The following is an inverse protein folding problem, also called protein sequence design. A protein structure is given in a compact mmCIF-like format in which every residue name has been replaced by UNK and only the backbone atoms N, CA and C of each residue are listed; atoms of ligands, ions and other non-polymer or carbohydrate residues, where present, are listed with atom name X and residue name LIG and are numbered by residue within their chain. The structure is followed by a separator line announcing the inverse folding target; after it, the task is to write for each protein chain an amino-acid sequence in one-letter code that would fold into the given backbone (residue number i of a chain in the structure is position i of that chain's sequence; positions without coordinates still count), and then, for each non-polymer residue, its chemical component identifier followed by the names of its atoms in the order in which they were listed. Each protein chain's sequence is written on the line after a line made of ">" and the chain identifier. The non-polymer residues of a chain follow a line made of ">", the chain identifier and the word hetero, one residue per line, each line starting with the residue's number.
data_IF_824670213081
#
_entry.id   IF_824670213081
#
_cell.length_a   1.000
_cell.length_b   1.000
_cell.length_c   1.000
_cell.angle_alpha   90.00
_cell.angle_beta   90.00
_cell.angle_gamma   90.00
#
_symmetry.space_group_name_H-M   'P 1'
#
loop_
_entity.id
_entity.type
_entity.pdbx_description
1 polymer ?
#
# COMPACT_ATOMS: atom_id res chain seq x y z
N UNK A 1 -29.30 -11.25 8.95
CA UNK A 1 -29.13 -11.88 7.39
C UNK A 1 -28.33 -10.70 6.65
N UNK A 2 -26.94 -10.53 6.44
CA UNK A 2 -26.77 -9.59 5.46
C UNK A 2 -26.96 -9.32 4.07
N UNK A 3 -27.75 -8.35 4.04
CA UNK A 3 -28.19 -7.93 2.45
C UNK A 3 -26.98 -8.62 1.51
N UNK A 4 -27.53 -9.30 -0.10
CA UNK A 4 -26.25 -9.60 -1.09
C UNK A 4 -25.60 -7.86 -1.30
N UNK A 5 -26.52 -6.40 -1.27
CA UNK A 5 -25.98 -5.86 -1.59
C UNK A 5 -24.37 -5.11 -0.73
N UNK A 6 -24.36 -5.47 0.87
CA UNK A 6 -23.70 -5.28 1.86
C UNK A 6 -22.86 -6.19 1.82
N UNK A 7 -22.70 -7.55 1.16
CA UNK A 7 -21.41 -8.27 1.01
C UNK A 7 -20.66 -8.27 -0.34
N UNK A 8 -21.50 -7.50 -1.01
CA UNK A 8 -20.28 -7.30 -2.33
C UNK A 8 -19.96 -5.75 -1.80
N UNK A 9 -20.48 -4.66 -1.38
CA UNK A 9 -19.85 -3.27 -0.92
C UNK A 9 -18.33 -3.93 0.12
N UNK A 10 -18.73 -5.02 0.50
CA UNK A 10 -17.64 -5.44 2.03
C UNK A 10 -16.98 -6.22 0.98
N UNK A 11 -16.68 -6.53 0.32
CA UNK A 11 -16.21 -7.72 -0.65
C UNK A 11 -14.97 -6.66 -1.46
N UNK A 12 -15.75 -5.49 -2.12
CA UNK A 12 -15.26 -4.34 -3.00
C UNK A 12 -14.07 -3.71 -1.68
N UNK A 13 -14.47 -3.41 -0.32
CA UNK A 13 -13.78 -2.52 0.47
C UNK A 13 -12.88 -3.57 0.87
N UNK A 14 -12.69 -4.47 0.86
CA UNK A 14 -11.73 -5.53 1.27
C UNK A 14 -10.87 -5.56 0.20
N UNK A 15 -11.06 -6.02 -1.22
CA UNK A 15 -10.23 -5.88 -2.45
C UNK A 15 -9.53 -4.66 -1.92
N UNK A 16 -10.00 -3.34 -2.32
CA UNK A 16 -9.31 -2.02 -2.15
C UNK A 16 -8.45 -2.38 -1.44
N UNK A 17 -8.69 -2.19 0.04
CA UNK A 17 -7.63 -2.35 0.83
C UNK A 17 -6.48 -3.58 0.92
N UNK A 18 -6.73 -4.64 0.52
CA UNK A 18 -5.89 -5.69 0.31
C UNK A 18 -4.99 -4.77 -0.87
N UNK A 19 -5.25 -4.44 -2.29
CA UNK A 19 -4.40 -4.03 -3.20
C UNK A 19 -4.04 -2.70 -2.67
N UNK A 20 -4.03 -2.02 -2.48
CA UNK A 20 -3.83 -0.62 -2.00
C UNK A 20 -2.34 -1.34 -1.14
N UNK A 21 -2.67 -1.76 0.31
CA UNK A 21 -1.34 -2.19 0.89
C UNK A 21 -0.47 -3.13 0.58
N UNK A 22 -0.77 -4.26 -0.57
CA UNK A 22 -0.28 -5.21 -1.04
C UNK A 22 0.70 -4.69 -1.94
N UNK A 23 -0.13 -4.09 -2.81
CA UNK A 23 0.99 -2.64 -4.25
C UNK A 23 2.04 -1.95 -3.39
N UNK A 24 1.46 -1.11 -2.10
CA UNK A 24 1.96 -0.49 -1.69
C UNK A 24 3.91 -0.88 -1.57
N UNK A 25 3.34 -2.25 -0.93
CA UNK A 25 4.67 -3.02 -0.09
C UNK A 25 5.29 -3.77 -0.85
N UNK A 26 4.87 -4.02 -2.05
CA UNK A 26 5.67 -3.93 -3.61
C UNK A 26 6.35 -3.14 -4.04
N UNK A 27 5.54 -2.38 -4.07
CA UNK A 27 6.22 -0.98 -4.61
C UNK A 27 7.68 -0.03 -3.79
N UNK A 28 7.40 -0.27 -2.93
CA UNK A 28 8.86 0.02 -1.50
C UNK A 28 9.84 -0.49 -1.42
N UNK A 29 9.17 -2.38 -1.91
CA UNK A 29 9.94 -2.91 -2.32
C UNK A 29 11.11 -2.88 -3.28
N UNK A 30 10.51 -1.95 -4.68
CA UNK A 30 11.52 -1.80 -5.41
C UNK A 30 12.32 -0.60 -5.69
N UNK A 31 13.37 -0.58 -5.59
CA UNK A 31 14.80 0.54 -5.21
C UNK A 31 14.77 1.70 -6.24
N UNK A 32 13.31 2.26 -6.32
CA UNK A 32 13.23 3.80 -6.89
C UNK A 32 13.42 4.84 -6.40
N UNK A 33 13.81 6.16 -6.67
CA UNK A 33 14.48 7.24 -6.23
C UNK A 33 13.93 7.69 -5.06
N UNK A 34 14.57 7.95 -4.25
CA UNK A 34 13.89 9.05 -2.55
C UNK A 34 12.77 9.64 -2.81
N UNK A 35 12.62 10.65 -3.49
CA UNK A 35 11.83 11.95 -3.96
C UNK A 35 10.32 11.23 -4.13
N UNK A 36 10.61 10.68 -5.08
CA UNK A 36 9.19 10.17 -6.11
C UNK A 36 8.37 8.64 -5.30
N UNK A 37 9.43 8.66 -4.48
CA UNK A 37 8.49 7.04 -3.68
C UNK A 37 8.27 8.03 -2.63
N UNK A 38 8.54 8.82 -2.12
CA UNK A 38 7.96 9.36 -0.94
C UNK A 38 6.76 10.28 -0.93
N UNK A 39 6.69 10.79 -2.22
CA UNK A 39 4.99 11.13 -2.64
C UNK A 39 3.97 10.17 -2.82
N UNK A 40 4.41 9.04 -3.22
CA UNK A 40 3.70 7.91 -3.77
C UNK A 40 3.46 7.08 -2.22
N UNK A 41 4.74 7.18 -1.55
CA UNK A 41 4.27 6.34 -0.51
C UNK A 41 3.26 7.34 0.70
N UNK A 42 3.32 8.38 0.70
CA UNK A 42 2.12 9.69 1.28
C UNK A 42 1.12 9.25 0.74
N UNK A 43 0.50 9.18 -0.58
CA UNK A 43 -0.21 8.99 -1.68
C UNK A 43 -1.11 7.52 -0.83
N UNK A 44 -0.50 6.72 -1.01
CA UNK A 44 -0.45 5.49 -0.59
C UNK A 44 -1.32 5.13 1.08
N UNK A 45 -0.31 6.11 1.65
CA UNK A 45 -1.07 6.43 3.45
C UNK A 45 -2.41 6.89 3.98
N UNK A 46 -2.65 8.09 3.11
CA UNK A 46 -3.68 8.87 2.82
C UNK A 46 -4.94 6.99 2.04
N UNK A 47 -4.22 7.31 1.25
CA UNK A 47 -5.98 5.84 0.77
C UNK A 47 -6.15 5.17 1.43
N UNK A 48 -5.26 4.32 2.64
CA UNK A 48 -5.08 3.68 3.72
C UNK A 48 -5.95 4.08 4.20
N UNK A 49 -5.84 5.40 4.88
CA UNK A 49 -6.55 5.59 6.24
C UNK A 49 -7.58 6.50 5.86
N UNK A 50 -8.25 6.72 4.42
CA UNK A 50 -9.67 6.92 3.69
C UNK A 50 -10.47 5.81 4.15
N UNK A 51 -10.02 4.20 3.93
CA UNK A 51 -10.33 3.43 3.64
C UNK A 51 -10.44 2.34 4.91
N UNK A 52 -9.85 2.55 5.90
CA UNK A 52 -9.89 2.60 7.34
C UNK A 52 -11.14 3.20 7.86
N UNK A 53 -11.25 4.57 7.82
CA UNK A 53 -11.96 5.32 8.06
C UNK A 53 -13.46 4.27 7.61
N UNK A 54 -13.61 4.54 6.28
CA UNK A 54 -14.99 4.17 5.39
C UNK A 54 -14.92 2.79 6.49
N UNK A 55 -14.21 1.82 6.54
CA UNK A 55 -13.93 0.39 7.50
C UNK A 55 -15.24 0.22 8.38
N UNK A 56 -14.81 1.33 9.05
CA UNK A 56 -15.54 1.21 10.60
C UNK A 56 -17.03 1.33 10.31
N UNK A 57 -17.68 2.23 9.38
CA UNK A 57 -19.16 1.81 8.79
C UNK A 57 -19.32 0.51 9.04
N UNK A 58 -18.77 -0.39 8.94
CA UNK A 58 -19.13 -1.80 8.30
C UNK A 58 -18.62 -2.75 9.24
N UNK A 59 -17.87 -2.47 10.36
CA UNK A 59 -17.87 -3.09 11.58
C UNK A 59 -18.50 -2.91 12.45
N UNK A 60 -18.40 -4.33 13.49
CA UNK A 60 -19.41 -3.56 14.50
C UNK A 60 -18.71 -3.44 15.45
N UNK A 61 -19.95 -2.95 16.94
CA UNK A 61 -20.02 -1.60 17.68
C UNK A 61 -18.30 -2.07 18.53
N UNK A 62 -18.45 -3.51 19.19
CA UNK A 62 -16.89 -4.10 19.85
C UNK A 62 -15.86 -3.81 18.99
N UNK A 63 -15.81 -4.03 17.81
CA UNK A 63 -14.34 -4.28 17.19
C UNK A 63 -13.97 -2.51 16.76
N UNK A 64 -15.06 -1.89 16.50
CA UNK A 64 -15.06 -0.68 16.44
C UNK A 64 -14.09 0.75 17.42
N UNK A 65 -14.46 -0.02 18.55
CA UNK A 65 -14.06 0.58 20.05
C UNK A 65 -12.66 0.22 19.92
N UNK A 66 -12.50 -0.94 19.91
CA UNK A 66 -10.77 -1.60 19.89
C UNK A 66 -9.94 -0.97 18.93
N UNK A 67 -10.39 -0.76 17.26
CA UNK A 67 -9.29 -0.30 16.39
C UNK A 67 -9.54 1.22 16.89
N UNK A 68 -10.91 2.25 17.19
CA UNK A 68 -10.02 3.09 17.78
C UNK A 68 -9.55 3.40 18.38
N UNK A 69 -9.19 2.13 19.76
CA UNK A 69 -8.34 2.87 20.86
C UNK A 69 -6.88 2.14 20.17
N UNK A 70 -6.33 1.02 19.06
CA UNK A 70 -5.41 1.62 18.28
C UNK A 70 -4.75 2.46 18.27
N UNK A 71 -6.33 3.39 16.83
CA UNK A 71 -5.87 4.15 16.21
C UNK A 71 -5.24 5.45 17.17
N UNK A 72 -6.01 5.65 18.04
CA UNK A 72 -5.88 6.32 19.54
C UNK A 72 -4.16 5.94 19.95
N UNK A 73 -4.11 4.95 19.89
CA UNK A 73 -2.31 4.83 20.88
C UNK A 73 -0.95 4.81 19.35
N UNK A 74 -1.84 4.34 18.22
CA UNK A 74 -0.63 5.23 17.21
C UNK A 74 -0.76 6.52 16.90
N UNK A 75 -1.36 7.32 17.03
CA UNK A 75 -1.56 8.62 17.01
C UNK A 75 -0.33 9.12 18.38
N UNK A 76 -1.38 8.54 19.27
CA UNK A 76 0.27 9.26 20.81
C UNK A 76 1.86 8.31 20.60
N UNK A 77 1.60 7.24 19.80
CA UNK A 77 3.28 6.29 19.67
C UNK A 77 3.94 7.50 18.66
N UNK A 78 3.54 7.98 17.68
CA UNK A 78 3.99 9.15 16.82
C UNK A 78 3.73 9.88 16.72
N UNK A 79 3.38 10.87 17.97
CA UNK A 79 3.66 12.00 18.53
C UNK A 79 5.25 12.10 19.95
N UNK A 80 5.10 10.68 20.36
CA UNK A 80 6.19 10.61 20.92
C UNK A 80 7.81 9.71 20.63
N UNK A 81 7.29 9.01 19.29
CA UNK A 81 8.46 8.64 18.91
C UNK A 81 8.84 8.82 17.37
N UNK A 82 7.92 9.48 16.49
CA UNK A 82 8.27 9.93 15.53
C UNK A 82 8.05 9.18 14.55
N UNK A 83 7.60 7.74 15.00
CA UNK A 83 7.69 6.13 14.07
C UNK A 83 6.12 6.16 13.58
N UNK A 84 6.09 5.62 12.40
CA UNK A 84 4.91 4.99 11.78
C UNK A 84 5.07 3.34 11.69
N UNK A 85 6.26 2.57 12.53
CA UNK A 85 5.83 1.76 12.63
C UNK A 85 4.52 0.65 12.94
N UNK A 86 3.79 1.38 13.59
CA UNK A 86 2.51 0.76 14.01
C UNK A 86 1.16 0.80 13.28
N UNK A 87 1.51 2.02 12.24
CA UNK A 87 0.61 1.85 11.00
C UNK A 87 0.14 0.49 10.20
N UNK A 88 1.43 -0.29 9.75
CA UNK A 88 0.93 -1.32 9.38
C UNK A 88 0.24 -2.22 10.14
N UNK A 89 0.58 -2.61 11.30
CA UNK A 89 -0.73 -3.18 12.42
C UNK A 89 -1.92 -2.78 12.30
N UNK A 90 -2.44 -1.09 12.49
CA UNK A 90 -4.13 -0.93 12.18
C UNK A 90 -4.61 -1.18 10.54
N UNK A 91 -3.55 -0.87 9.69
CA UNK A 91 -4.53 -1.69 8.68
C UNK A 91 -4.95 -2.99 8.48
N UNK A 92 -3.43 -3.98 9.05
CA UNK A 92 -3.91 -5.42 9.31
C UNK A 92 -5.69 -5.62 10.09
N UNK A 93 -5.42 -5.10 11.77
CA UNK A 93 -6.52 -5.33 12.38
C UNK A 93 -7.78 -4.87 11.57
N UNK A 94 -7.84 -3.53 10.89
CA UNK A 94 -9.49 -3.32 10.34
C UNK A 94 -9.63 -4.31 9.07
N UNK A 95 -8.21 -5.07 8.15
CA UNK A 95 -8.66 -5.77 7.35
C UNK A 95 -9.37 -7.28 8.16
N UNK A 96 -8.52 -7.86 8.77
CA UNK A 96 -8.95 -8.97 9.66
C UNK A 96 -10.07 -8.64 10.42
N UNK A 97 -10.97 -7.50 10.52
CA UNK A 97 -12.27 -7.14 11.04
C UNK A 97 -13.12 -7.51 9.92
N UNK A 98 -12.57 -6.71 8.43
CA UNK A 98 -13.46 -6.99 7.88
C UNK A 98 -13.84 -8.45 7.28
N UNK A 99 -12.70 -9.41 7.02
CA UNK A 99 -12.83 -10.84 6.55
C UNK A 99 -14.26 -11.30 7.11
N UNK A 100 -14.49 -10.85 8.92
CA UNK A 100 -15.43 -11.56 9.58
C UNK A 100 -16.58 -12.05 8.85
N UNK A 101 -16.88 -10.98 7.98
CA UNK A 101 -18.28 -11.13 7.30
C UNK A 101 -18.30 -11.51 5.77
N UNK A 102 -17.15 -12.05 5.32
CA UNK A 102 -17.21 -12.05 3.95
C UNK A 102 -17.21 -13.84 4.38
N UNK A 103 -17.30 -14.70 3.09
CA UNK A 103 -17.17 -16.11 2.80
C UNK A 103 -15.52 -15.91 2.48
N UNK A 104 -14.43 -17.29 3.08
CA UNK A 104 -13.35 -17.40 3.14
C UNK A 104 -12.90 -18.00 1.80
N UNK A 105 -14.13 -18.27 0.72
CA UNK A 105 -13.44 -18.89 -0.50
C UNK A 105 -13.80 -17.47 -1.41
N UNK A 106 -14.53 -16.56 -0.88
CA UNK A 106 -14.54 -15.07 -1.71
C UNK A 106 -13.41 -14.26 -1.21
N UNK A 107 -12.99 -14.49 0.48
CA UNK A 107 -11.64 -13.80 0.59
C UNK A 107 -10.49 -14.46 -0.14
N UNK A 108 -10.24 -15.82 -0.55
CA UNK A 108 -8.99 -16.30 -1.33
C UNK A 108 -8.91 -15.94 -3.29
N UNK A 109 -10.56 -15.83 -3.22
CA UNK A 109 -10.47 -15.33 -4.57
C UNK A 109 -10.48 -14.40 -5.11
N UNK A 110 -10.49 -12.91 -3.67
CA UNK A 110 -9.71 -11.37 -3.98
C UNK A 110 -8.71 -11.19 -3.84
N UNK A 111 -7.84 -12.65 -2.70
CA UNK A 111 -6.67 -12.73 -2.75
C UNK A 111 -5.60 -12.63 -4.00
N UNK A 112 -6.26 -13.32 -4.90
CA UNK A 112 -5.62 -14.53 -5.82
C UNK A 112 -5.68 -13.14 -6.47
N UNK A 113 -7.01 -12.65 -7.29
CA UNK A 113 -7.15 -12.03 -8.40
C UNK A 113 -6.25 -10.79 -7.94
N UNK A 114 -6.02 -9.61 -6.80
CA UNK A 114 -5.54 -8.71 -6.42
C UNK A 114 -4.19 -9.23 -6.62
N UNK A 115 -3.45 -10.04 -6.63
CA UNK A 115 -1.99 -10.31 -6.67
C UNK A 115 -1.79 -10.69 -8.35
N UNK A 116 -2.27 -10.94 -8.98
CA UNK A 116 -2.72 -11.50 -10.46
C UNK A 116 -2.41 -10.22 -10.93
N UNK A 117 -3.45 -8.92 -10.24
CA UNK A 117 -3.44 -7.70 -11.03
C UNK A 117 -2.12 -6.88 -10.64
N UNK A 118 -1.32 -7.17 -9.24
CA UNK A 118 -0.83 -6.23 -8.87
C UNK A 118 0.63 -7.01 -10.13
N UNK A 119 0.77 -7.80 -10.28
CA UNK A 119 1.85 -8.90 -11.09
C UNK A 119 1.63 -8.22 -12.55
N UNK A 120 0.32 -7.71 -12.97
CA UNK A 120 0.43 -7.37 -14.29
C UNK A 120 0.64 -5.97 -14.34
N UNK A 121 0.43 -4.98 -13.10
CA UNK A 121 0.66 -3.36 -13.26
C UNK A 121 2.19 -3.70 -13.07
N UNK A 122 2.87 -4.55 -12.15
CA UNK A 122 4.10 -4.35 -11.46
C UNK A 122 5.44 -4.76 -12.90
N UNK A 123 4.54 -5.56 -14.01
CA UNK A 123 5.07 -6.18 -15.33
C UNK A 123 5.69 -5.05 -16.53
N UNK A 124 5.25 -3.73 -16.25
CA UNK A 124 6.04 -2.58 -16.93
C UNK A 124 7.16 -2.34 -16.23
N UNK A 125 6.65 -2.39 -15.05
CA UNK A 125 8.30 -1.62 -14.19
C UNK A 125 9.53 -2.39 -14.26
N UNK A 126 9.29 -3.63 -14.28
CA UNK A 126 10.16 -4.79 -14.19
C UNK A 126 10.44 -5.19 -16.23
N UNK A 127 10.28 -4.96 -16.63
CA UNK A 127 10.27 -4.96 -18.20
C UNK A 127 11.28 -3.63 -19.00
N UNK A 128 10.57 -2.48 -18.00
CA UNK A 128 11.45 -1.54 -18.60
C UNK A 128 12.72 -1.02 -17.37
N UNK A 129 12.81 -1.88 -16.85
CA UNK A 129 14.03 -1.63 -15.37
C UNK A 129 15.33 -1.74 -15.95
N UNK A 130 15.63 -2.33 -16.86
CA UNK A 130 16.91 -2.29 -17.86
C UNK A 130 17.02 -0.68 -18.18
N UNK A 131 15.89 0.00 -18.69
CA UNK A 131 15.91 1.04 -19.81
C UNK A 131 16.51 2.51 -18.26
N UNK A 132 15.76 1.82 -16.82
CA UNK A 132 16.37 2.87 -15.68
C UNK A 132 16.87 2.17 -15.21
N UNK A 133 17.97 1.17 -14.76
CA UNK A 133 18.36 1.21 -14.13
C UNK A 133 20.77 0.92 -14.73
N UNK A 134 21.40 1.87 -14.21
CA UNK A 134 22.44 1.61 -14.65
C UNK A 134 23.74 1.17 -13.66
N UNK A 135 24.37 0.55 -13.88
CA UNK A 135 25.85 -0.05 -13.11
C UNK A 135 26.84 1.33 -13.16
N UNK A 136 26.69 1.78 -12.15
CA UNK A 136 28.03 2.84 -11.58
C UNK A 136 29.39 1.84 -11.02
N UNK A 137 30.27 2.49 -11.63
CA UNK A 137 31.52 1.29 -11.13
C UNK A 137 31.95 1.69 -9.66
N UNK A 138 31.28 2.29 -8.54
CA UNK A 138 31.28 3.12 -7.35
C UNK A 138 30.52 2.43 -6.47
N UNK A 139 29.14 2.25 -6.99
CA UNK A 139 27.90 1.93 -6.50
C UNK A 139 26.94 1.07 -6.69
N UNK A 140 27.03 0.06 -7.64
CA UNK A 140 25.93 -0.97 -8.29
C UNK A 140 25.24 -0.40 -8.90
N UNK A 141 24.10 -1.14 -8.87
CA UNK A 141 23.01 -0.64 -9.89
C UNK A 141 21.82 0.70 -10.01
N UNK A 142 21.65 1.90 -10.12
CA UNK A 142 21.17 3.19 -9.84
C UNK A 142 20.19 3.48 -10.81
N UNK A 143 19.03 3.10 -10.53
CA UNK A 143 17.68 3.81 -10.79
C UNK A 143 18.31 5.64 -11.46
N UNK A 144 17.71 5.39 -12.77
CA UNK A 144 17.92 6.72 -13.61
C UNK A 144 16.40 7.20 -14.36
N UNK A 145 15.38 6.20 -14.02
CA UNK A 145 14.37 6.91 -14.85
C UNK A 145 14.15 7.42 -16.24
N UNK A 146 15.08 7.16 -16.88
CA UNK A 146 15.15 8.02 -18.40
C UNK A 146 15.95 9.11 -18.49
N UNK A 147 16.50 10.04 -17.71
CA UNK A 147 16.74 11.30 -17.07
C UNK A 147 18.24 11.32 -17.35
N UNK A 148 18.80 10.51 -18.36
CA UNK A 148 19.87 10.57 -18.90
C UNK A 148 20.69 11.96 -19.39
N UNK A 149 19.96 12.94 -19.33
CA UNK A 149 20.53 14.18 -20.63
C UNK A 149 21.09 15.29 -19.50
N UNK A 150 20.44 15.53 -18.28
CA UNK A 150 20.78 16.49 -16.94
C UNK A 150 22.22 16.46 -16.43
N UNK A 151 23.11 15.02 -16.16
CA UNK A 151 24.26 15.57 -15.95
C UNK A 151 25.58 15.72 -17.03
N UNK A 152 25.13 15.31 -18.68
CA UNK A 152 25.84 16.07 -19.86
C UNK A 152 26.05 17.17 -19.68
N UNK A 153 25.47 18.55 -19.37
CA UNK A 153 25.54 19.70 -19.23
C UNK A 153 26.44 20.26 -17.99
N UNK A 154 27.05 19.53 -16.79
CA UNK A 154 28.05 19.90 -16.26
C UNK A 154 29.00 19.21 -16.57
N UNK A 155 29.76 19.03 -17.24
CA UNK A 155 31.13 19.02 -17.80
C UNK A 155 31.57 19.24 -18.86
N UNK A 156 30.55 20.73 -19.34
CA UNK A 156 30.41 20.79 -20.91
C UNK A 156 30.48 22.46 -20.61
N UNK A 157 31.04 23.28 -19.25
CA UNK A 157 30.79 24.43 -19.52
C UNK A 157 32.20 24.47 -18.45
#
# INVERSE_FOLDING_TARGET
>A
MISESKKFKLSVLFFSFYFIYSFKTVLLSTSIQDDSIDILKNFFNILSIILSIVSLIYIGNKERIVISLIGAFLVINYALYHTVALYSYFILFCMVSLTKKIEFRTILKIILSSNILIIILMMPFIAFSHTFYRMDDRFGERLTLGFWQCKRKWHSS
#
